data_IF_855114267270
#
_entry.id   IF_855114267270
#
_cell.length_a   1.000
_cell.length_b   1.000
_cell.length_c   1.000
_cell.angle_alpha   90.00
_cell.angle_beta   90.00
_cell.angle_gamma   90.00
#
_symmetry.space_group_name_H-M   'P 1'
#
loop_
_entity.id
_entity.type
_entity.pdbx_description
1 polymer ?
#
# COMPACT_ATOMS: atom_id res chain seq x y z
N UNK A 1 -38.17 13.84 76.92
CA UNK A 1 -36.84 13.72 76.34
C UNK A 1 -35.98 12.58 75.50
N UNK A 2 -36.65 11.33 75.58
CA UNK A 2 -36.46 10.07 74.38
C UNK A 2 -36.55 10.01 73.35
N UNK A 3 -38.04 11.16 72.86
CA UNK A 3 -38.29 11.09 71.57
C UNK A 3 -37.70 11.97 70.69
N UNK A 4 -36.63 13.10 70.91
CA UNK A 4 -35.64 14.18 70.17
C UNK A 4 -34.76 13.69 69.57
N UNK A 5 -34.29 12.56 70.48
CA UNK A 5 -32.67 12.14 70.18
C UNK A 5 -32.66 10.83 69.07
N UNK A 6 -33.93 10.24 69.08
CA UNK A 6 -34.15 9.14 67.74
C UNK A 6 -34.52 9.64 66.65
N UNK A 7 -34.98 10.82 66.26
CA UNK A 7 -35.29 11.44 65.10
C UNK A 7 -33.81 12.59 64.28
N UNK A 8 -33.19 12.61 65.58
CA UNK A 8 -31.74 13.14 64.51
C UNK A 8 -30.54 11.86 64.65
N UNK A 9 -30.92 10.43 64.97
CA UNK A 9 -29.94 9.73 64.72
C UNK A 9 -30.58 9.08 63.72
N UNK A 10 -31.72 9.27 63.09
CA UNK A 10 -31.95 8.91 61.82
C UNK A 10 -32.29 9.60 60.79
N UNK A 11 -32.33 11.06 61.00
CA UNK A 11 -31.95 12.43 59.84
C UNK A 11 -30.40 11.99 59.76
N UNK A 12 -29.25 12.08 60.53
CA UNK A 12 -28.54 11.98 60.25
C UNK A 12 -27.60 10.34 59.25
N UNK A 13 -28.28 9.46 59.67
CA UNK A 13 -28.26 8.11 58.76
C UNK A 13 -28.60 8.25 57.57
N UNK A 14 -30.01 8.89 57.23
CA UNK A 14 -30.26 9.15 56.01
C UNK A 14 -29.74 10.12 54.89
N UNK A 15 -29.37 11.35 55.47
CA UNK A 15 -28.03 11.92 55.40
C UNK A 15 -26.75 11.34 55.01
N UNK A 16 -26.01 10.46 55.43
CA UNK A 16 -24.83 9.81 55.25
C UNK A 16 -25.33 8.50 54.09
N UNK A 17 -26.42 8.41 53.81
CA UNK A 17 -27.05 7.57 52.99
C UNK A 17 -27.11 7.83 51.62
N UNK A 18 -27.56 9.25 51.99
CA UNK A 18 -27.94 9.89 50.45
C UNK A 18 -26.25 11.00 49.62
N UNK A 19 -25.77 11.11 50.78
CA UNK A 19 -24.32 10.73 50.53
C UNK A 19 -22.95 9.85 49.52
N UNK A 20 -23.66 8.32 50.72
CA UNK A 20 -22.73 7.24 50.04
C UNK A 20 -23.51 7.19 48.55
N UNK A 21 -25.14 7.01 48.41
CA UNK A 21 -25.37 6.81 46.85
C UNK A 21 -25.43 8.46 45.97
N UNK A 22 -25.08 9.45 46.26
CA UNK A 22 -24.81 10.23 45.67
C UNK A 22 -22.90 10.30 45.32
N UNK A 23 -21.87 9.62 46.26
CA UNK A 23 -20.81 9.46 45.97
C UNK A 23 -20.49 8.15 44.74
N UNK A 24 -21.29 6.80 44.99
CA UNK A 24 -21.13 5.90 44.30
C UNK A 24 -22.29 5.90 42.73
N UNK A 25 -23.45 7.22 42.88
CA UNK A 25 -23.25 7.85 41.57
C UNK A 25 -22.69 8.61 40.53
N UNK A 26 -21.75 9.13 41.27
CA UNK A 26 -20.98 9.81 40.88
C UNK A 26 -19.34 8.88 40.29
N UNK A 27 -19.51 7.97 40.55
CA UNK A 27 -18.50 7.03 39.86
C UNK A 27 -18.65 5.87 38.61
N UNK A 28 -19.60 6.46 38.32
CA UNK A 28 -20.59 5.37 37.21
C UNK A 28 -20.28 6.15 36.22
N UNK A 29 -19.97 7.28 36.11
CA UNK A 29 -19.57 8.23 34.45
C UNK A 29 -18.76 7.43 34.20
N UNK A 30 -19.17 6.32 32.73
CA UNK A 30 -18.50 5.50 32.10
C UNK A 30 -17.83 6.53 31.46
N UNK A 31 -16.54 7.07 31.49
CA UNK A 31 -15.82 8.15 30.87
C UNK A 31 -15.53 7.44 29.61
N UNK A 32 -16.99 7.52 28.12
CA UNK A 32 -16.03 7.36 27.09
C UNK A 32 -15.03 7.72 27.11
N UNK A 33 -13.81 7.37 26.47
CA UNK A 33 -12.41 8.02 26.07
C UNK A 33 -12.26 7.24 24.73
N UNK A 34 -11.32 7.72 24.05
CA UNK A 34 -10.72 7.74 23.02
C UNK A 34 -9.19 7.08 23.00
N UNK A 35 -8.92 6.47 21.93
CA UNK A 35 -7.39 6.07 21.94
C UNK A 35 -7.01 7.29 20.65
N UNK A 36 -6.09 7.65 20.78
CA UNK A 36 -5.60 8.84 19.60
C UNK A 36 -3.86 7.70 19.71
N UNK A 37 -3.79 7.62 17.93
CA UNK A 37 -2.59 7.64 18.03
C UNK A 37 -2.05 7.74 16.67
N UNK A 38 -1.21 9.15 17.59
CA UNK A 38 -0.13 9.81 16.69
C UNK A 38 0.48 8.69 15.67
N UNK A 39 0.61 9.54 14.98
CA UNK A 39 1.49 9.29 13.57
C UNK A 39 2.81 10.74 13.26
N UNK A 40 2.95 11.59 13.91
CA UNK A 40 4.17 12.39 13.96
C UNK A 40 5.25 12.12 13.90
N UNK A 41 6.41 12.75 14.56
CA UNK A 41 7.68 11.85 15.44
C UNK A 41 7.62 12.03 16.76
N UNK A 42 6.42 11.67 17.15
CA UNK A 42 6.26 11.19 18.42
C UNK A 42 5.96 9.93 18.65
N UNK A 43 5.75 9.11 17.12
CA UNK A 43 5.40 7.84 17.17
C UNK A 43 6.58 7.01 17.22
N UNK A 44 6.68 6.01 18.34
CA UNK A 44 7.71 5.00 18.25
C UNK A 44 8.08 3.90 17.49
N UNK A 45 6.84 3.29 16.38
CA UNK A 45 6.64 2.80 15.51
C UNK A 45 5.50 3.16 14.57
N UNK A 46 5.84 3.93 13.73
CA UNK A 46 4.77 3.90 12.65
C UNK A 46 4.56 2.37 11.53
N UNK A 47 4.64 1.74 11.54
CA UNK A 47 4.94 0.50 11.04
C UNK A 47 3.70 -0.59 11.43
N UNK A 48 4.10 -0.72 12.98
CA UNK A 48 2.87 -1.54 13.86
C UNK A 48 1.82 -0.54 13.75
N UNK A 49 1.41 0.87 14.22
CA UNK A 49 0.60 1.73 14.72
C UNK A 49 -0.51 1.02 13.14
N UNK A 50 -0.21 1.46 11.76
CA UNK A 50 -0.91 0.06 10.88
C UNK A 50 -1.48 -0.89 11.11
N UNK A 51 -0.87 -1.73 11.61
CA UNK A 51 -0.84 -2.93 12.08
C UNK A 51 -2.21 -3.03 13.39
N UNK A 52 -1.95 -2.82 14.12
CA UNK A 52 -2.91 -2.30 15.52
C UNK A 52 -4.42 -1.61 14.81
N UNK A 53 -3.85 -0.65 13.94
CA UNK A 53 -5.58 -0.24 13.00
C UNK A 53 -6.36 -0.97 11.97
N UNK A 54 -5.42 -2.20 11.25
CA UNK A 54 -5.80 -3.22 10.73
C UNK A 54 -6.62 -4.23 11.36
N UNK A 55 -5.73 -4.40 12.66
CA UNK A 55 -6.06 -5.33 13.77
C UNK A 55 -7.23 -4.87 14.48
N UNK A 56 -7.47 -3.72 14.93
CA UNK A 56 -8.71 -2.64 15.08
C UNK A 56 -10.11 -2.72 14.26
N UNK A 57 -9.99 -3.06 12.97
CA UNK A 57 -10.86 -3.20 11.69
C UNK A 57 -11.33 -4.74 11.48
N UNK A 58 -10.08 -5.56 12.04
CA UNK A 58 -11.05 -7.12 12.07
C UNK A 58 -11.75 -6.95 12.82
N UNK A 59 -11.98 -6.72 13.86
CA UNK A 59 -12.88 -6.74 15.25
C UNK A 59 -13.86 -5.90 15.05
N UNK A 60 -13.99 -5.58 13.53
CA UNK A 60 -15.26 -4.86 13.70
C UNK A 60 -15.84 -3.22 14.14
N UNK A 61 -14.11 -2.94 14.68
CA UNK A 61 -14.27 -2.06 15.39
C UNK A 61 -13.79 -0.56 14.71
N UNK A 62 -14.65 0.59 14.50
CA UNK A 62 -14.65 1.67 13.45
C UNK A 62 -13.64 2.38 14.40
N UNK A 63 -12.52 2.86 12.94
CA UNK A 63 -11.38 3.53 13.10
C UNK A 63 -11.68 5.03 12.52
N UNK A 64 -10.77 6.24 13.02
CA UNK A 64 -11.47 7.52 12.08
C UNK A 64 -9.63 7.60 11.68
N UNK A 65 -9.18 7.93 10.15
CA UNK A 65 -8.37 8.62 9.93
C UNK A 65 -7.98 9.92 9.95
N UNK A 66 -7.48 10.58 10.54
CA UNK A 66 -7.53 12.21 10.51
C UNK A 66 -6.20 12.36 9.62
N UNK A 67 -6.93 12.68 8.71
CA UNK A 67 -5.81 12.80 7.64
C UNK A 67 -5.32 14.47 7.74
N UNK A 68 -4.03 14.40 7.72
CA UNK A 68 -3.04 15.41 7.81
C UNK A 68 -2.66 15.90 9.64
N UNK A 69 -4.06 15.61 10.17
CA UNK A 69 -3.70 15.63 11.64
C UNK A 69 -2.76 14.94 11.94
N UNK A 70 -1.32 15.79 12.56
CA UNK A 70 -0.13 15.04 13.18
C UNK A 70 0.20 13.84 12.26
N UNK A 71 0.72 14.17 11.10
CA UNK A 71 1.13 12.83 10.46
C UNK A 71 0.18 12.68 10.16
N UNK A 72 -1.32 12.08 9.78
CA UNK A 72 -2.49 11.01 9.68
C UNK A 72 -2.45 10.29 10.44
N UNK A 73 -2.63 11.08 12.33
CA UNK A 73 -3.17 9.93 13.22
C UNK A 73 -4.13 8.91 12.98
N UNK A 74 -4.42 8.00 14.04
CA UNK A 74 -5.92 7.22 14.00
C UNK A 74 -6.42 7.27 15.33
N UNK A 75 -7.86 7.55 15.40
CA UNK A 75 -8.60 8.12 16.39
C UNK A 75 -9.56 6.81 16.76
N UNK A 76 -9.20 6.11 17.51
CA UNK A 76 -10.24 4.60 18.08
C UNK A 76 -11.45 5.21 19.14
N UNK A 77 -12.66 4.20 19.54
CA UNK A 77 -12.74 4.38 20.95
C UNK A 77 -12.30 3.70 21.60
N UNK A 78 -11.92 3.93 22.48
CA UNK A 78 -11.48 2.99 24.03
C UNK A 78 -11.66 1.73 23.98
N UNK A 79 -10.59 0.87 23.87
CA UNK A 79 -10.58 -0.26 24.88
C UNK A 79 -9.15 -0.98 25.12
N UNK A 80 -9.39 -1.91 26.09
CA UNK A 80 -8.41 -2.06 27.17
C UNK A 80 -7.55 -2.76 26.61
N UNK A 81 -8.34 -3.92 25.42
CA UNK A 81 -7.46 -4.87 24.63
C UNK A 81 -6.86 -3.83 23.46
N UNK A 82 -7.17 -2.98 22.55
CA UNK A 82 -6.06 -1.91 21.95
C UNK A 82 -5.10 -1.47 22.82
N UNK A 83 -5.42 -0.48 23.76
CA UNK A 83 -4.31 0.02 24.87
C UNK A 83 -3.23 -0.91 25.11
N UNK A 84 -3.29 -2.08 25.16
CA UNK A 84 -3.34 -3.73 25.81
C UNK A 84 -1.89 -3.91 24.59
N UNK A 85 -2.95 -3.82 22.99
CA UNK A 85 -1.94 -4.21 22.04
C UNK A 85 -0.91 -2.99 21.31
N UNK A 86 -1.35 -1.64 21.83
CA UNK A 86 -0.57 -0.66 21.37
C UNK A 86 1.01 -0.89 22.24
N UNK A 87 0.62 -0.60 23.76
CA UNK A 87 1.56 -1.60 24.46
C UNK A 87 2.59 -2.63 23.91
N UNK A 88 2.02 -3.66 24.10
CA UNK A 88 2.62 -5.48 23.46
C UNK A 88 3.93 -4.71 21.97
N UNK A 89 3.04 -4.26 21.03
CA UNK A 89 3.72 -3.65 19.80
C UNK A 89 4.33 -2.89 19.66
N UNK A 90 4.98 -2.08 20.97
CA UNK A 90 5.71 -1.07 20.92
C UNK A 90 5.21 0.40 20.72
N UNK A 91 3.44 0.32 20.01
CA UNK A 91 3.50 1.50 19.43
C UNK A 91 2.76 2.59 20.50
N UNK A 92 3.13 4.17 20.45
CA UNK A 92 2.85 5.56 20.93
C UNK A 92 1.50 5.50 21.00
N UNK A 93 0.91 5.46 21.95
CA UNK A 93 -0.96 6.02 21.80
C UNK A 93 -1.49 6.66 22.99
N UNK A 94 -1.96 7.67 22.97
CA UNK A 94 -2.96 8.69 24.00
C UNK A 94 -4.12 8.49 24.37
N UNK A 95 -4.79 8.00 25.55
CA UNK A 95 -6.06 7.97 26.27
C UNK A 95 -6.61 9.41 26.63
N UNK A 96 -7.70 9.85 25.71
CA UNK A 96 -8.03 11.33 25.69
C UNK A 96 -9.63 10.92 26.30
N UNK A 97 -9.90 11.63 26.70
CA UNK A 97 -11.61 11.94 27.60
C UNK A 97 -12.19 12.64 25.66
N UNK A 98 -13.70 12.35 26.14
CA UNK A 98 -14.69 12.39 24.95
C UNK A 98 -14.45 14.29 24.46
N UNK A 99 -14.42 14.33 25.77
CA UNK A 99 -14.57 16.20 24.95
C UNK A 99 -13.00 16.51 24.12
N UNK A 100 -12.06 16.01 24.85
CA UNK A 100 -11.17 16.72 23.89
C UNK A 100 -11.19 15.86 22.46
N UNK A 101 -11.50 14.68 22.37
CA UNK A 101 -11.86 13.71 21.01
C UNK A 101 -12.83 14.68 20.36
N UNK A 102 -13.71 15.28 20.70
CA UNK A 102 -14.97 16.15 19.83
C UNK A 102 -14.09 17.20 19.80
N UNK A 103 -13.54 18.35 20.71
CA UNK A 103 -12.67 19.09 20.17
C UNK A 103 -11.68 19.02 18.79
N UNK A 104 -10.65 18.00 18.99
CA UNK A 104 -9.94 17.78 17.64
C UNK A 104 -10.71 17.40 16.64
N UNK A 105 -11.82 16.75 16.27
CA UNK A 105 -12.84 16.74 15.53
C UNK A 105 -13.69 17.78 14.64
N UNK A 106 -13.71 18.59 16.43
CA UNK A 106 -14.54 20.41 15.49
C UNK A 106 -13.27 20.96 14.50
N UNK A 107 -12.27 21.02 15.43
CA UNK A 107 -11.19 21.46 14.53
C UNK A 107 -10.66 21.31 13.38
N UNK A 108 -10.77 19.54 13.10
CA UNK A 108 -10.93 18.88 11.50
C UNK A 108 -11.36 19.36 10.99
N UNK A 109 -12.53 19.67 11.28
CA UNK A 109 -13.49 19.91 10.79
C UNK A 109 -13.74 21.02 10.14
N UNK A 110 -12.95 22.47 10.95
CA UNK A 110 -13.15 23.51 9.89
C UNK A 110 -12.08 23.93 8.21
N UNK A 111 -13.11 25.14 7.96
CA UNK A 111 -12.85 25.26 6.56
C UNK A 111 -11.41 25.66 5.58
N UNK A 112 -11.09 26.21 7.39
CA UNK A 112 -9.45 26.55 7.17
C UNK A 112 -8.31 26.57 7.68
N UNK A 113 -8.42 24.85 7.80
CA UNK A 113 -7.54 23.91 7.71
C UNK A 113 -7.54 22.95 6.85
N UNK A 114 -6.27 22.54 6.33
CA UNK A 114 -6.28 21.18 5.52
C UNK A 114 -6.25 20.03 6.59
N UNK A 115 -6.95 19.19 6.81
CA UNK A 115 -7.29 18.41 7.40
C UNK A 115 -8.74 17.59 7.45
N UNK A 116 -8.81 16.41 7.52
CA UNK A 116 -10.20 15.83 7.63
C UNK A 116 -10.08 14.58 8.33
N UNK A 117 -11.51 14.38 8.76
CA UNK A 117 -11.55 12.61 9.33
C UNK A 117 -11.92 11.33 8.42
N UNK A 118 -11.45 10.51 8.00
CA UNK A 118 -12.12 9.87 7.33
C UNK A 118 -12.49 8.48 8.14
N UNK A 119 -13.74 7.80 8.09
CA UNK A 119 -14.45 6.69 9.08
C UNK A 119 -13.81 5.49 7.67
N UNK A 120 -12.84 4.35 8.77
CA UNK A 120 -12.66 3.30 8.19
C UNK A 120 -13.68 2.02 9.12
N UNK A 121 -14.41 1.00 8.60
CA UNK A 121 -15.05 0.33 8.79
C UNK A 121 -14.98 -1.62 8.93
N UNK A 122 -14.12 -1.73 7.80
CA UNK A 122 -13.53 -3.16 7.54
C UNK A 122 -12.54 -3.44 7.16
N UNK A 123 -11.17 -4.15 7.74
CA UNK A 123 -10.24 -4.24 7.31
C UNK A 123 -10.46 -5.30 5.30
N UNK A 124 -9.53 -4.87 5.23
CA UNK A 124 -9.28 -5.18 3.63
C UNK A 124 -8.57 -6.61 3.52
N UNK A 125 -9.12 -7.82 2.05
CA UNK A 125 -9.09 -8.25 1.98
C UNK A 125 -7.55 -8.30 1.50
N UNK A 126 -6.60 -8.78 2.04
CA UNK A 126 -5.27 -8.59 1.11
C UNK A 126 -4.97 -9.85 -0.42
N UNK A 127 -4.13 -9.91 -1.25
CA UNK A 127 -3.88 -11.04 -1.77
C UNK A 127 -2.28 -10.17 -2.76
N UNK A 128 -1.61 -11.12 -2.26
CA UNK A 128 -0.04 -11.33 -3.10
C UNK A 128 -0.01 -11.76 -3.93
N UNK A 129 0.34 -11.36 -5.22
CA UNK A 129 0.92 -12.43 -6.53
C UNK A 129 2.03 -12.65 -6.43
N UNK A 130 2.59 -13.67 -6.24
CA UNK A 130 3.66 -14.43 -6.15
C UNK A 130 4.10 -15.69 -6.36
N UNK A 131 4.44 -16.60 -7.22
CA UNK A 131 5.06 -17.73 -7.31
C UNK A 131 5.92 -18.48 -6.25
N UNK A 132 5.36 -20.11 -6.47
CA UNK A 132 5.35 -20.73 -5.45
C UNK A 132 6.71 -21.36 -5.16
N UNK A 133 7.30 -20.81 -6.04
CA UNK A 133 9.56 -21.25 -5.62
C UNK A 133 9.84 -20.35 -4.92
N UNK A 134 11.11 -20.89 -4.01
CA UNK A 134 11.63 -19.46 -3.40
C UNK A 134 12.17 -18.63 -4.37
N UNK A 135 12.21 -17.11 -4.36
CA UNK A 135 12.88 -15.92 -4.74
C UNK A 135 14.19 -15.99 -4.20
N UNK A 136 14.86 -15.58 -5.02
CA UNK A 136 16.32 -15.15 -4.40
C UNK A 136 16.62 -13.72 -4.08
N UNK A 137 15.39 -13.09 -4.08
CA UNK A 137 14.99 -11.99 -3.20
C UNK A 137 14.25 -11.92 -2.66
N UNK A 138 13.99 -10.74 -1.76
CA UNK A 138 12.67 -10.56 -0.56
C UNK A 138 11.52 -9.56 -1.33
N UNK A 139 10.52 -9.94 -0.66
CA UNK A 139 9.21 -8.51 -1.10
C UNK A 139 8.91 -7.60 -0.11
N UNK A 140 9.36 -6.30 0.18
CA UNK A 140 9.47 -5.26 0.64
C UNK A 140 7.60 -5.16 1.20
N UNK A 141 6.60 -5.45 0.40
CA UNK A 141 5.60 -5.39 0.92
C UNK A 141 5.12 -6.71 1.86
N UNK A 142 5.35 -8.03 1.95
CA UNK A 142 5.06 -8.87 2.33
C UNK A 142 6.26 -8.97 3.67
N UNK A 143 6.98 -8.39 3.76
CA UNK A 143 8.00 -8.04 4.87
C UNK A 143 7.25 -6.85 5.93
N UNK A 144 6.67 -5.74 5.16
CA UNK A 144 5.95 -5.22 5.92
C UNK A 144 5.15 -5.51 6.31
N UNK A 145 4.01 -6.22 6.09
CA UNK A 145 2.78 -6.83 5.82
C UNK A 145 2.94 -7.41 7.50
N UNK A 146 4.15 -8.78 7.43
CA UNK A 146 4.36 -9.44 8.46
C UNK A 146 5.12 -8.59 9.77
N UNK A 147 5.72 -7.55 9.24
CA UNK A 147 6.28 -6.87 10.41
C UNK A 147 5.39 -6.42 11.17
N UNK A 148 4.21 -5.54 10.55
CA UNK A 148 3.05 -5.21 11.25
C UNK A 148 1.99 -5.95 11.36
N UNK A 149 1.70 -7.11 11.26
CA UNK A 149 0.70 -8.47 11.65
C UNK A 149 -0.27 -8.00 10.87
N UNK A 150 -0.08 -8.05 9.48
CA UNK A 150 -1.17 -7.57 8.96
C UNK A 150 -1.00 -9.18 7.67
N UNK A 151 -2.36 -9.98 7.62
CA UNK A 151 -3.30 -10.81 7.14
C UNK A 151 -2.98 -10.46 5.67
N UNK A 152 -2.40 -11.56 4.87
CA UNK A 152 -2.28 -11.75 3.05
C UNK A 152 -2.60 -13.27 3.00
N UNK A 153 -2.94 -13.49 1.85
CA UNK A 153 -3.18 -14.41 1.50
C UNK A 153 -2.41 -14.86 -0.23
N UNK A 154 -2.00 -15.52 -0.27
CA UNK A 154 -0.67 -15.35 -1.68
C UNK A 154 -1.67 -16.18 -2.74
N UNK A 155 -1.28 -15.20 -4.07
CA UNK A 155 -2.42 -15.88 -5.33
C UNK A 155 -0.93 -16.05 -6.24
N UNK A 156 -1.65 -16.58 -7.24
CA UNK A 156 -0.47 -17.20 -8.42
C UNK A 156 -1.51 -17.17 -9.84
N UNK A 157 -1.08 -17.25 -11.22
CA UNK A 157 -1.68 -17.17 -12.43
C UNK A 157 -2.61 -18.03 -12.69
N UNK A 158 -2.63 -19.74 -11.69
CA UNK A 158 -3.71 -20.06 -11.75
C UNK A 158 -5.19 -19.29 -10.96
N UNK A 159 -5.14 -19.08 -9.73
CA UNK A 159 -5.59 -18.47 -8.91
C UNK A 159 -6.50 -17.08 -9.71
N UNK A 160 -5.83 -16.51 -10.51
CA UNK A 160 -5.99 -15.06 -10.83
C UNK A 160 -7.17 -15.66 -12.05
N UNK A 161 -6.54 -16.39 -12.87
CA UNK A 161 -7.03 -16.99 -14.24
C UNK A 161 -8.64 -17.54 -13.77
N UNK A 162 -8.80 -18.51 -12.64
CA UNK A 162 -9.81 -18.94 -11.95
C UNK A 162 -10.93 -17.96 -11.42
N UNK A 163 -10.44 -16.90 -11.48
CA UNK A 163 -11.12 -15.88 -10.88
C UNK A 163 -11.43 -15.38 -9.71
N UNK A 164 -10.33 -15.66 -8.74
CA UNK A 164 -9.76 -15.83 -7.24
C UNK A 164 -9.90 -14.39 -6.72
N UNK A 165 -9.62 -13.50 -7.74
CA UNK A 165 -9.52 -12.24 -7.07
C UNK A 165 -10.85 -11.05 -6.60
N UNK A 166 -12.07 -12.13 -7.29
CA UNK A 166 -13.20 -11.08 -6.89
C UNK A 166 -13.52 -11.24 -4.82
N UNK A 167 -12.68 -11.93 -4.47
CA UNK A 167 -13.03 -12.40 -3.14
C UNK A 167 -11.75 -11.21 -2.40
N UNK A 168 -10.87 -10.52 -3.26
CA UNK A 168 -10.09 -9.28 -2.59
C UNK A 168 -10.90 -8.32 -2.58
N UNK A 169 -10.11 -7.28 -1.94
CA UNK A 169 -10.22 -5.83 -1.42
C UNK A 169 -9.22 -5.34 -2.47
N UNK A 170 -7.87 -6.02 -2.54
CA UNK A 170 -6.58 -5.29 -2.75
C UNK A 170 -5.70 -6.43 -3.07
N UNK A 171 -5.12 -6.26 -4.40
CA UNK A 171 -3.86 -6.78 -5.06
C UNK A 171 -2.13 -6.33 -5.18
N UNK A 172 -1.21 -7.23 -4.62
CA UNK A 172 0.02 -6.48 -4.57
C UNK A 172 0.58 -7.26 -6.04
N UNK A 173 1.50 -6.39 -6.65
CA UNK A 173 2.64 -7.36 -7.51
C UNK A 173 3.52 -6.48 -7.06
N UNK A 174 4.83 -7.26 -7.09
CA UNK A 174 6.36 -6.84 -7.04
C UNK A 174 7.15 -6.51 -8.11
N UNK A 175 7.86 -7.96 -8.14
CA UNK A 175 8.79 -8.11 -9.30
C UNK A 175 8.83 -8.64 -10.52
N UNK A 176 7.41 -9.39 -10.61
CA UNK A 176 6.88 -9.97 -11.64
C UNK A 176 6.82 -9.56 -12.78
N UNK A 177 7.47 -10.24 -14.12
CA UNK A 177 7.52 -10.09 -15.31
C UNK A 177 5.85 -10.35 -15.97
N UNK A 178 5.46 -9.62 -16.70
CA UNK A 178 4.02 -9.87 -17.29
C UNK A 178 4.40 -9.90 -18.89
N UNK A 179 6.17 -9.71 -19.40
CA UNK A 179 6.26 -9.77 -20.69
C UNK A 179 6.09 -11.12 -21.56
N UNK A 180 6.90 -12.02 -20.32
CA UNK A 180 7.33 -13.53 -20.74
C UNK A 180 8.67 -13.75 -21.13
N UNK A 181 9.56 -12.70 -20.53
CA UNK A 181 10.56 -12.02 -21.19
C UNK A 181 11.55 -12.77 -19.91
N UNK A 182 11.07 -13.40 -18.34
CA UNK A 182 11.29 -13.67 -17.58
C UNK A 182 12.30 -12.93 -17.06
N UNK A 183 12.24 -11.35 -16.63
CA UNK A 183 12.48 -10.42 -15.93
C UNK A 183 13.82 -10.03 -16.14
N UNK A 184 14.14 -10.76 -17.73
CA UNK A 184 15.14 -10.23 -18.94
C UNK A 184 16.50 -10.56 -18.08
N UNK A 185 16.65 -11.83 -17.17
CA UNK A 185 17.54 -11.80 -16.43
C UNK A 185 18.85 -12.83 -17.05
N UNK A 186 18.17 -13.25 -18.75
CA UNK A 186 18.96 -13.76 -19.30
C UNK A 186 20.81 -13.82 -19.64
N UNK A 187 21.42 -12.02 -19.73
CA UNK A 187 22.60 -12.16 -19.94
C UNK A 187 23.17 -12.32 -18.50
N UNK A 188 22.80 -12.15 -17.18
CA UNK A 188 23.38 -12.37 -16.02
C UNK A 188 23.19 -13.41 -15.24
N UNK A 189 22.17 -14.32 -15.74
CA UNK A 189 21.56 -15.66 -14.63
C UNK A 189 21.35 -16.51 -15.36
N UNK A 190 21.70 -16.76 -16.89
CA UNK A 190 21.17 -18.11 -17.72
C UNK A 190 21.54 -19.35 -17.21
N UNK A 191 22.62 -19.62 -16.60
CA UNK A 191 23.41 -20.40 -16.05
C UNK A 191 23.27 -20.96 -14.59
N UNK A 192 22.52 -19.83 -13.55
CA UNK A 192 22.20 -19.90 -11.98
C UNK A 192 20.82 -21.20 -11.82
N UNK A 193 20.84 -21.70 -11.08
CA UNK A 193 19.76 -22.60 -10.85
C UNK A 193 18.64 -21.83 -10.22
N UNK A 194 18.23 -21.00 -9.73
CA UNK A 194 17.14 -19.99 -9.54
C UNK A 194 16.76 -19.37 -10.67
N UNK A 195 17.02 -18.58 -11.92
CA UNK A 195 16.89 -18.91 -12.83
C UNK A 195 15.87 -19.41 -13.53
N UNK A 196 16.73 -20.56 -13.59
CA UNK A 196 16.35 -21.96 -15.01
C UNK A 196 14.99 -22.74 -13.73
N UNK A 197 14.90 -22.73 -12.79
CA UNK A 197 13.53 -22.84 -12.13
C UNK A 197 12.49 -21.90 -12.16
N UNK A 198 13.08 -20.87 -12.51
CA UNK A 198 11.46 -19.74 -12.56
C UNK A 198 11.51 -19.79 -14.29
N UNK A 199 12.09 -20.04 -15.33
CA UNK A 199 11.78 -20.54 -16.28
C UNK A 199 11.06 -21.60 -16.52
N UNK A 200 11.33 -22.84 -15.90
CA UNK A 200 10.63 -24.25 -15.71
C UNK A 200 9.18 -23.97 -15.54
N UNK A 201 9.40 -23.18 -13.96
CA UNK A 201 8.08 -23.56 -13.19
C UNK A 201 6.90 -22.55 -14.25
N UNK A 202 7.26 -21.09 -14.68
CA UNK A 202 6.54 -20.65 -15.49
C UNK A 202 5.87 -21.54 -16.67
N UNK A 203 6.97 -21.90 -17.77
CA UNK A 203 6.99 -22.94 -18.86
C UNK A 203 5.51 -24.22 -18.25
N UNK A 204 6.07 -25.07 -17.14
CA UNK A 204 5.15 -25.42 -17.09
C UNK A 204 3.96 -25.35 -16.57
N UNK A 205 3.68 -24.03 -15.67
CA UNK A 205 2.52 -23.24 -15.62
C UNK A 205 1.95 -23.04 -16.78
N UNK A 206 2.30 -22.10 -17.65
CA UNK A 206 1.21 -21.82 -19.18
C UNK A 206 1.08 -23.58 -19.31
N UNK A 207 1.85 -24.81 -19.76
CA UNK A 207 1.53 -25.95 -20.72
C UNK A 207 0.33 -26.18 -19.40
N UNK A 208 0.22 -26.20 -18.25
CA UNK A 208 -0.61 -27.01 -17.31
C UNK A 208 -2.06 -25.93 -17.51
N UNK A 209 -2.07 -24.80 -17.69
CA UNK A 209 -3.20 -24.05 -18.08
C UNK A 209 -3.55 -23.66 -19.44
N UNK A 210 -3.01 -24.70 -20.40
CA UNK A 210 -3.49 -24.56 -21.45
C UNK A 210 -2.99 -23.67 -22.37
N UNK A 211 -1.54 -22.92 -22.37
CA UNK A 211 -1.05 -22.03 -23.44
C UNK A 211 0.21 -22.36 -23.72
N UNK A 212 0.65 -22.34 -24.62
CA UNK A 212 1.94 -22.49 -25.30
C UNK A 212 2.87 -21.48 -25.58
N UNK A 213 2.59 -20.17 -24.98
CA UNK A 213 3.52 -19.77 -24.58
C UNK A 213 3.10 -18.95 -22.95
N UNK A 214 4.31 -18.63 -22.24
CA UNK A 214 4.19 -18.16 -21.00
C UNK A 214 3.75 -16.16 -21.32
N UNK A 215 4.22 -15.66 -22.17
CA UNK A 215 3.48 -14.53 -22.21
C UNK A 215 2.09 -14.59 -23.13
N UNK A 216 1.31 -15.12 -24.10
CA UNK A 216 0.35 -15.72 -23.70
C UNK A 216 -0.39 -15.88 -22.62
N UNK A 217 -0.41 -16.81 -21.90
CA UNK A 217 -1.20 -17.03 -20.66
C UNK A 217 -0.83 -15.26 -19.52
N UNK A 218 0.40 -14.87 -19.66
CA UNK A 218 0.82 -13.54 -18.80
C UNK A 218 -0.12 -12.80 -19.46
N UNK A 219 -0.42 -12.27 -20.43
CA UNK A 219 -1.64 -11.53 -21.14
C UNK A 219 -3.29 -11.84 -20.69
N UNK A 220 -3.77 -12.55 -20.00
CA UNK A 220 -4.76 -13.17 -19.48
C UNK A 220 -4.60 -13.03 -18.39
N UNK A 221 -3.53 -13.05 -17.55
CA UNK A 221 -3.40 -12.79 -16.08
C UNK A 221 -3.69 -11.31 -16.05
N UNK A 222 -3.13 -10.59 -16.83
CA UNK A 222 -2.94 -8.85 -16.41
C UNK A 222 -4.57 -8.41 -17.60
N UNK A 223 -4.57 -9.11 -17.78
CA UNK A 223 -6.65 -8.90 -18.34
C UNK A 223 -7.09 -9.35 -17.18
N UNK A 224 -7.13 -10.26 -16.76
CA UNK A 224 -8.26 -10.32 -15.65
C UNK A 224 -8.47 -9.67 -14.44
N UNK A 225 -6.41 -9.06 -13.66
CA UNK A 225 -6.18 -8.22 -13.02
C UNK A 225 -6.90 -6.86 -13.07
N UNK A 226 -6.63 -6.47 -14.75
CA UNK A 226 -7.75 -5.09 -15.28
C UNK A 226 -9.05 -5.60 -14.55
N UNK A 227 -9.59 -6.25 -15.58
CA UNK A 227 -11.32 -6.59 -14.82
C UNK A 227 -11.59 -6.47 -13.23
N UNK A 228 -10.56 -7.13 -12.50
CA UNK A 228 -10.73 -7.29 -10.96
C UNK A 228 -10.36 -5.20 -10.88
N UNK A 229 -9.50 -4.47 -11.42
CA UNK A 229 -9.58 -3.13 -10.89
C UNK A 229 -11.11 -2.59 -11.34
N UNK A 230 -11.28 -2.95 -12.18
CA UNK A 230 -12.56 -1.68 -13.13
C UNK A 230 -13.95 -2.00 -12.19
N UNK A 231 -13.71 -3.29 -11.40
CA UNK A 231 -14.97 -3.86 -10.59
C UNK A 231 -14.72 -3.44 -9.31
N UNK A 232 -13.63 -2.65 -9.27
CA UNK A 232 -14.06 -1.87 -7.62
C UNK A 232 -12.29 -2.42 -6.64
N UNK A 233 -11.59 -3.09 -7.44
CA UNK A 233 -10.71 -4.12 -6.56
C UNK A 233 -9.19 -2.50 -6.55
N UNK A 234 -8.19 -2.38 -6.13
CA UNK A 234 -7.10 -1.69 -5.53
C UNK A 234 -5.94 -2.53 -5.83
N UNK A 235 -5.32 -2.31 -6.92
CA UNK A 235 -3.34 -2.82 -7.19
C UNK A 235 -2.72 -2.12 -6.57
N UNK A 236 -1.72 -2.60 -6.33
CA UNK A 236 -0.40 -2.03 -5.90
C UNK A 236 0.67 -2.46 -5.76
N UNK A 237 1.32 -1.94 -6.98
CA UNK A 237 2.51 -2.14 -7.67
C UNK A 237 3.46 -1.78 -7.57
N UNK A 238 4.83 -2.28 -7.43
CA UNK A 238 6.30 -1.98 -7.54
C UNK A 238 7.13 -2.31 -8.26
N UNK A 239 8.05 -1.92 -8.69
CA UNK A 239 9.40 -2.78 -9.17
C UNK A 239 8.95 -2.72 -10.59
N UNK A 240 9.45 -4.28 -11.11
CA UNK A 240 9.24 -4.48 -12.22
C UNK A 240 7.60 -4.90 -12.80
N UNK A 241 7.02 -5.12 -12.04
CA UNK A 241 5.65 -5.10 -12.39
C UNK A 241 4.75 -4.07 -12.48
N UNK A 242 5.43 -2.96 -12.38
CA UNK A 242 4.87 -1.65 -12.92
C UNK A 242 4.88 -1.35 -13.92
N UNK A 243 5.94 -1.33 -14.67
CA UNK A 243 6.27 -1.60 -16.31
C UNK A 243 5.67 -2.69 -17.40
N UNK A 244 6.26 -3.40 -16.81
CA UNK A 244 5.59 -4.75 -17.63
C UNK A 244 3.93 -5.24 -17.26
N UNK A 245 3.81 -4.84 -16.73
CA UNK A 245 1.74 -4.80 -16.47
C UNK A 245 1.68 -3.66 -17.46
N UNK A 246 2.06 -2.96 -17.67
CA UNK A 246 1.53 -1.64 -18.89
C UNK A 246 2.23 -1.87 -20.23
N UNK A 247 3.02 -2.49 -20.08
CA UNK A 247 3.62 -2.77 -21.50
C UNK A 247 3.31 -4.19 -22.11
N UNK A 248 3.16 -5.34 -21.16
CA UNK A 248 1.68 -6.17 -21.60
C UNK A 248 0.09 -5.84 -22.13
N UNK A 249 -0.04 -5.11 -21.56
CA UNK A 249 -1.26 -4.77 -21.81
C UNK A 249 -1.36 -3.61 -22.84
N UNK A 250 -0.22 -3.36 -23.44
CA UNK A 250 0.06 -2.40 -24.66
C UNK A 250 -0.03 -3.43 -25.86
N UNK A 251 0.40 -4.81 -25.71
CA UNK A 251 1.29 -5.71 -26.66
C UNK A 251 -0.60 -6.74 -26.49
N UNK A 252 -1.65 -6.66 -26.17
CA UNK A 252 -2.05 -7.72 -26.49
C UNK A 252 -2.15 -8.42 -27.82
N UNK A 253 -2.50 -7.58 -28.83
CA UNK A 253 -2.89 -8.64 -30.03
C UNK A 253 -1.12 -8.22 -30.79
N UNK A 254 -0.17 -8.56 -30.20
CA UNK A 254 1.40 -8.46 -30.80
C UNK A 254 1.82 -9.59 -30.01
N UNK A 255 3.03 -10.07 -30.56
CA UNK A 255 3.93 -10.64 -29.63
C UNK A 255 5.13 -9.89 -29.86
N UNK A 256 5.93 -9.86 -28.78
CA UNK A 256 6.74 -8.60 -28.03
C UNK A 256 8.02 -9.76 -27.34
N UNK A 257 8.27 -11.03 -27.78
CA UNK A 257 9.25 -12.07 -26.94
C UNK A 257 9.90 -12.61 -28.46
N UNK A 258 11.04 -12.38 -27.76
CA UNK A 258 12.53 -12.53 -28.63
C UNK A 258 12.33 -14.13 -28.57
N UNK A 259 13.06 -14.86 -29.70
CA UNK A 259 12.77 -16.15 -29.70
C UNK A 259 13.51 -16.80 -28.30
N UNK A 260 14.80 -16.48 -28.04
CA UNK A 260 15.41 -16.87 -27.05
C UNK A 260 14.56 -17.24 -25.58
N UNK A 261 13.34 -16.45 -25.30
CA UNK A 261 12.76 -16.81 -24.71
C UNK A 261 11.39 -17.95 -24.63
N UNK A 262 10.69 -18.04 -25.61
CA UNK A 262 9.63 -18.65 -26.53
C UNK A 262 9.83 -19.23 -27.74
N UNK A 263 10.92 -19.27 -28.36
CA UNK A 263 11.07 -20.35 -29.38
C UNK A 263 10.91 -19.85 -31.18
N UNK A 264 10.13 -18.55 -30.97
CA UNK A 264 9.49 -17.78 -32.38
C UNK A 264 9.65 -16.54 -32.48
N UNK A 265 10.48 -15.60 -33.30
CA UNK A 265 10.84 -14.01 -33.29
C UNK A 265 9.33 -13.18 -32.93
N UNK A 266 9.60 -12.27 -32.15
CA UNK A 266 8.89 -11.09 -31.90
C UNK A 266 8.48 -10.03 -32.82
N UNK A 267 6.87 -10.17 -33.07
CA UNK A 267 7.17 -9.09 -34.67
C UNK A 267 7.65 -7.89 -34.45
N UNK A 268 8.03 -7.99 -36.22
CA UNK A 268 9.34 -7.03 -36.68
C UNK A 268 8.76 -5.60 -36.24
N UNK A 269 7.35 -5.35 -36.26
CA UNK A 269 7.41 -3.45 -36.23
C UNK A 269 6.72 -3.57 -34.85
N UNK A 270 6.67 -4.41 -33.60
CA UNK A 270 6.04 -4.16 -32.57
C UNK A 270 5.97 -2.92 -32.08
N UNK A 271 6.85 -1.99 -32.31
CA UNK A 271 6.46 -0.96 -31.12
C UNK A 271 5.84 0.01 -32.02
N UNK A 272 5.29 -0.17 -32.99
CA UNK A 272 4.48 0.68 -33.65
C UNK A 272 2.78 0.82 -33.86
N UNK A 273 3.16 -0.73 -33.66
CA UNK A 273 1.63 -1.79 -33.05
C UNK A 273 1.13 -1.41 -31.77
N UNK A 274 1.72 -1.12 -30.97
CA UNK A 274 1.55 -1.18 -29.33
C UNK A 274 0.45 0.12 -29.34
N UNK A 275 -0.61 -0.27 -28.47
CA UNK A 275 -2.26 -0.22 -28.38
C UNK A 275 -1.99 0.78 -26.92
N UNK A 276 -1.22 1.95 -26.64
CA UNK A 276 -1.83 2.53 -25.55
C UNK A 276 -3.14 2.94 -24.84
N UNK A 277 -4.08 2.81 -25.32
CA UNK A 277 -5.62 3.06 -24.39
C UNK A 277 -5.77 1.69 -23.63
N UNK A 278 -5.14 0.20 -23.76
CA UNK A 278 -4.88 -0.68 -22.51
C UNK A 278 -4.72 -0.23 -21.41
N UNK A 279 -3.53 0.33 -21.57
CA UNK A 279 -2.26 0.73 -20.55
C UNK A 279 -3.20 1.62 -19.41
N UNK A 280 -2.59 1.34 -17.84
CA UNK A 280 -2.95 2.35 -16.81
C UNK A 280 -2.17 3.44 -16.86
N UNK A 281 -0.70 3.66 -16.90
CA UNK A 281 0.22 4.26 -16.03
C UNK A 281 0.51 5.15 -17.57
N UNK A 282 1.65 4.27 -18.65
CA UNK A 282 2.49 4.78 -19.52
C UNK A 282 1.42 5.04 -20.79
N UNK A 283 2.12 6.09 -21.81
CA UNK A 283 1.98 5.92 -23.27
C UNK A 283 2.95 6.40 -24.12
N UNK A 284 3.14 6.00 -25.01
CA UNK A 284 4.17 6.41 -26.08
C UNK A 284 5.81 5.60 -25.28
N UNK A 285 5.81 4.70 -24.67
CA UNK A 285 6.97 4.07 -24.87
C UNK A 285 7.22 3.59 -25.85
N UNK A 286 8.62 2.83 -26.01
CA UNK A 286 9.48 1.94 -26.92
C UNK A 286 9.86 0.86 -26.34
N UNK A 287 9.64 -0.43 -26.52
CA UNK A 287 10.23 -1.77 -26.28
C UNK A 287 11.63 -1.88 -26.12
N UNK A 288 12.50 -2.21 -25.62
CA UNK A 288 13.30 -2.36 -25.67
C UNK A 288 13.57 -4.12 -25.76
N UNK A 289 13.89 -4.26 -27.50
CA UNK A 289 14.43 -5.61 -28.07
C UNK A 289 15.36 -6.34 -27.20
N UNK A 290 16.31 -5.33 -27.13
CA UNK A 290 18.03 -6.14 -26.65
C UNK A 290 17.19 -7.40 -25.44
N UNK A 291 17.49 -9.02 -25.40
CA UNK A 291 17.06 -9.59 -24.20
C UNK A 291 18.32 -9.14 -23.85
N UNK A 292 19.78 -9.04 -23.60
CA UNK A 292 20.40 -9.03 -23.00
C UNK A 292 20.90 -7.63 -22.45
N UNK A 293 19.85 -7.46 -22.47
CA UNK A 293 19.51 -5.46 -21.76
C UNK A 293 18.69 -5.69 -20.17
N UNK A 294 19.32 -5.88 -19.11
CA UNK A 294 18.08 -5.63 -17.72
C UNK A 294 16.98 -4.44 -17.71
N UNK A 295 16.37 -4.42 -18.61
CA UNK A 295 15.19 -3.01 -19.27
C UNK A 295 14.43 -3.39 -20.08
N UNK A 296 13.62 -3.37 -19.81
CA UNK A 296 12.02 -3.74 -20.83
C UNK A 296 11.40 -2.59 -21.92
N UNK A 297 11.81 -1.65 -20.88
CA UNK A 297 11.29 -0.18 -22.08
C UNK A 297 11.90 0.91 -21.57
N UNK A 298 11.40 2.14 -22.59
CA UNK A 298 12.27 3.68 -22.14
C UNK A 298 11.38 4.09 -20.84
N UNK A 299 10.41 3.19 -19.98
CA UNK A 299 9.64 3.81 -19.07
C UNK A 299 10.47 3.81 -18.02
N UNK A 300 11.37 2.70 -18.05
CA UNK A 300 12.63 2.61 -16.70
C UNK A 300 13.03 3.26 -17.33
N UNK A 301 13.99 4.29 -16.04
CA UNK A 301 15.18 5.40 -16.31
C UNK A 301 16.42 5.11 -15.09
N UNK A 302 15.82 3.99 -14.49
CA UNK A 302 16.85 3.31 -13.36
C UNK A 302 18.71 3.26 -13.91
N UNK A 303 18.29 2.86 -15.29
CA UNK A 303 20.26 2.71 -15.87
C UNK A 303 20.35 3.99 -16.29
N UNK A 304 19.88 5.17 -16.43
CA UNK A 304 20.47 5.84 -17.34
C UNK A 304 20.03 7.49 -16.18
N UNK A 305 20.02 6.82 -14.92
CA UNK A 305 19.94 8.17 -13.65
C UNK A 305 21.58 8.19 -13.67
N UNK A 306 21.54 9.62 -13.49
CA UNK A 306 23.03 10.06 -12.72
C UNK A 306 22.30 10.55 -11.69
N UNK A 307 21.79 10.26 -10.38
CA UNK A 307 21.85 10.65 -9.45
C UNK A 307 22.25 9.92 -8.11
N UNK A 308 23.29 10.64 -7.41
CA UNK A 308 24.26 10.19 -6.52
C UNK A 308 23.54 9.71 -5.39
N UNK A 309 23.62 8.47 -4.56
CA UNK A 309 22.72 8.17 -3.06
C UNK A 309 22.70 8.95 -2.44
N UNK A 310 23.16 10.00 -2.20
CA UNK A 310 23.35 10.66 -1.01
C UNK A 310 22.57 11.74 -1.49
N UNK A 311 22.14 11.91 -2.49
CA UNK A 311 21.13 13.08 -3.24
C UNK A 311 19.80 12.21 -3.52
N UNK A 312 19.57 11.06 -3.81
CA UNK A 312 18.52 10.50 -3.93
C UNK A 312 17.11 10.06 -3.27
N UNK A 313 16.69 11.17 -3.21
CA UNK A 313 15.29 11.88 -2.32
C UNK A 313 14.35 12.18 -3.84
N UNK A 314 12.95 12.18 -3.16
CA UNK A 314 11.41 12.49 -3.89
C UNK A 314 11.14 12.98 -3.07
N UNK A 315 10.15 14.26 -3.73
CA UNK A 315 9.24 14.56 -2.80
C UNK A 315 7.54 14.27 -2.88
N UNK A 316 6.72 14.46 -2.14
CA UNK A 316 5.23 14.15 -1.73
C UNK A 316 4.90 15.36 -2.02
N UNK A 317 3.48 15.52 -3.08
CA UNK A 317 3.22 16.73 -3.25
C UNK A 317 1.95 16.38 -2.10
N UNK A 318 1.33 17.59 -1.71
CA UNK A 318 0.81 17.93 -1.05
C UNK A 318 -0.67 18.24 -1.08
N UNK A 319 -1.57 17.23 -0.84
CA UNK A 319 -3.15 17.28 -1.48
C UNK A 319 -4.38 17.84 -0.93
N UNK A 320 -5.27 18.51 -0.52
CA UNK A 320 -6.38 18.92 0.20
C UNK A 320 -7.30 17.62 0.43
N UNK A 321 -6.97 17.89 2.08
CA UNK A 321 -7.51 16.40 2.80
C UNK A 321 -9.55 16.29 2.68
N UNK A 322 -9.32 17.70 2.37
CA UNK A 322 -11.36 17.84 2.25
C UNK A 322 -11.90 17.39 0.80
N UNK A 323 -11.00 18.07 -0.35
CA UNK A 323 -11.06 17.78 -1.66
C UNK A 323 -10.62 17.01 -2.37
N UNK A 324 -9.58 16.72 -1.88
CA UNK A 324 -8.53 15.09 -2.57
C UNK A 324 -7.84 14.49 -1.67
N UNK A 325 -9.30 13.64 -0.86
CA UNK A 325 -9.14 12.79 0.24
C UNK A 325 -8.48 11.45 -0.53
N UNK A 326 -8.62 10.60 -1.46
CA UNK A 326 -7.45 9.63 -1.94
C UNK A 326 -6.27 9.65 -1.71
N UNK A 327 -5.95 10.73 -2.65
CA UNK A 327 -4.32 11.07 -2.73
C UNK A 327 -3.79 11.90 -1.64
N UNK A 328 -4.49 12.47 -0.96
CA UNK A 328 -4.10 12.67 0.74
C UNK A 328 -3.56 11.52 1.42
N UNK A 329 -4.74 10.44 1.83
CA UNK A 329 -4.62 9.34 2.67
C UNK A 329 -3.44 8.31 2.16
N UNK A 330 -3.17 8.31 0.77
CA UNK A 330 -2.15 7.56 -0.18
C UNK A 330 -0.61 8.15 0.33
N UNK A 331 -0.71 9.65 0.72
CA UNK A 331 0.47 10.58 0.98
C UNK A 331 0.62 10.56 2.35
N UNK A 332 -0.47 10.33 3.46
CA UNK A 332 -0.05 10.63 4.91
C UNK A 332 1.44 10.21 5.01
N UNK A 333 2.35 10.43 5.71
CA UNK A 333 3.48 10.85 6.51
C UNK A 333 3.60 11.72 6.99
N UNK A 334 4.65 11.47 7.92
CA UNK A 334 5.73 12.56 8.91
C UNK A 334 6.83 13.15 8.19
N UNK A 335 7.22 12.98 6.98
CA UNK A 335 7.89 14.02 6.19
C UNK A 335 7.24 13.68 4.86
N UNK A 336 7.29 14.74 4.18
CA UNK A 336 7.30 14.79 2.53
C UNK A 336 8.87 14.76 1.77
N UNK A 337 9.69 14.67 2.24
CA UNK A 337 10.83 14.06 1.50
C UNK A 337 11.39 12.59 2.23
N UNK A 338 11.12 12.10 0.71
CA UNK A 338 11.50 10.07 0.99
C UNK A 338 12.89 10.07 0.24
N UNK A 339 13.47 9.41 0.98
CA UNK A 339 14.89 8.70 0.11
C UNK A 339 14.72 7.88 -0.49
N UNK A 340 15.32 8.31 -1.74
CA UNK A 340 15.22 6.98 -3.05
C UNK A 340 15.80 5.80 -2.89
N UNK A 341 15.18 4.78 -3.36
CA UNK A 341 15.78 3.23 -3.51
C UNK A 341 15.87 3.14 -4.55
N UNK A 342 16.61 1.71 -4.79
CA UNK A 342 16.91 1.04 -6.52
C UNK A 342 15.67 -0.08 -7.26
N UNK A 343 15.71 -0.65 -7.57
CA UNK A 343 15.19 -1.70 -8.20
C UNK A 343 15.22 -1.86 -9.63
N UNK A 344 14.31 -2.78 -10.29
CA UNK A 344 14.66 -2.77 -12.01
C UNK A 344 13.77 -1.89 -12.63
N UNK A 345 12.65 -0.75 -11.93
CA UNK A 345 11.73 -0.32 -12.27
C UNK A 345 12.16 1.20 -11.10
N UNK A 346 13.36 1.55 -10.99
CA UNK A 346 13.44 2.77 -10.12
C UNK A 346 12.30 3.38 -10.11
N UNK A 347 12.48 4.31 -11.23
CA UNK A 347 11.84 6.01 -11.63
C UNK A 347 11.19 5.56 -12.83
N UNK A 348 10.32 6.24 -12.97
CA UNK A 348 9.24 6.19 -14.53
C UNK A 348 9.79 7.17 -15.43
N UNK A 349 9.89 7.40 -16.40
CA UNK A 349 10.16 8.91 -17.51
C UNK A 349 8.66 9.67 -17.59
N UNK A 350 8.75 10.37 -16.72
CA UNK A 350 7.72 11.40 -16.07
C UNK A 350 7.35 11.63 -17.86
N UNK A 351 7.78 12.23 -19.11
CA UNK A 351 7.48 12.62 -20.30
C UNK A 351 6.35 11.59 -20.44
N UNK A 352 6.51 10.19 -20.26
CA UNK A 352 5.54 8.65 -20.73
C UNK A 352 4.62 8.71 -19.67
N UNK A 353 4.32 9.49 -19.00
CA UNK A 353 3.17 8.98 -18.19
C UNK A 353 1.96 10.04 -18.56
N UNK A 354 0.61 9.22 -18.62
CA UNK A 354 -0.80 9.80 -19.39
C UNK A 354 -0.85 11.13 -18.45
N UNK A 355 -1.29 11.87 -19.22
CA UNK A 355 -1.60 13.26 -18.44
C UNK A 355 -2.51 13.30 -17.65
N UNK A 356 -3.59 11.92 -17.21
CA UNK A 356 -4.81 11.67 -16.45
C UNK A 356 -4.33 10.97 -15.13
N UNK A 357 -3.13 10.53 -15.23
CA UNK A 357 -2.20 10.21 -14.29
C UNK A 357 -2.10 10.78 -12.97
N UNK A 358 -2.06 10.34 -11.60
CA UNK A 358 -2.16 11.50 -10.46
C UNK A 358 -0.07 11.33 -10.04
N UNK A 359 0.31 12.10 -10.53
CA UNK A 359 2.02 11.85 -9.69
C UNK A 359 1.97 12.50 -8.24
N UNK A 360 2.17 11.35 -7.49
CA UNK A 360 2.19 11.94 -6.33
C UNK A 360 2.96 12.36 -5.52
N UNK A 361 4.71 11.83 -5.90
CA UNK A 361 5.55 11.80 -5.43
C UNK A 361 6.57 11.23 -6.48
N UNK A 362 7.20 12.90 -7.32
CA UNK A 362 9.02 12.71 -8.04
C UNK A 362 10.26 13.59 -7.83
N UNK A 363 11.23 12.70 -8.20
CA UNK A 363 12.34 13.76 -8.29
C UNK A 363 11.97 14.34 -9.64
N UNK A 364 11.77 16.44 -9.22
CA UNK A 364 11.66 16.92 -9.73
C UNK A 364 13.10 17.57 -10.56
N UNK A 365 14.11 17.65 -10.18
CA UNK A 365 15.77 17.69 -11.02
C UNK A 365 15.87 16.96 -11.54
N UNK A 366 15.52 15.34 -11.80
CA UNK A 366 16.01 14.37 -12.33
C UNK A 366 14.33 13.73 -13.28
N UNK A 367 13.69 15.02 -13.46
CA UNK A 367 12.60 14.51 -14.20
C UNK A 367 11.92 13.31 -14.43
N UNK A 368 11.62 12.90 -13.11
CA UNK A 368 11.40 10.62 -12.77
C UNK A 368 9.85 11.33 -11.83
N UNK A 369 9.17 10.46 -12.38
CA UNK A 369 8.16 10.19 -11.31
C UNK A 369 8.18 8.98 -10.49
N UNK A 370 8.42 8.43 -9.35
CA UNK A 370 8.39 8.00 -8.11
C UNK A 370 7.38 7.25 -8.01
N UNK A 371 6.04 7.63 -7.63
CA UNK A 371 4.84 7.36 -6.85
C UNK A 371 3.84 8.02 -7.34
N UNK A 372 3.11 6.95 -8.55
CA UNK A 372 1.75 7.89 -9.17
C UNK A 372 0.75 6.77 -8.99
N UNK A 373 -0.60 7.34 -9.36
CA UNK A 373 -2.01 6.89 -9.21
C UNK A 373 -3.09 6.99 -9.94
N UNK A 374 -3.81 6.59 -10.10
CA UNK A 374 -5.04 6.58 -11.45
C UNK A 374 -6.25 5.53 -10.80
N UNK A 375 -7.33 5.51 -11.53
CA UNK A 375 -8.38 5.06 -11.72
C UNK A 375 -8.52 4.40 -13.06
N UNK A 376 -9.67 3.29 -13.12
CA UNK A 376 -9.92 2.51 -13.94
C UNK A 376 -11.33 2.10 -13.72
N UNK A 377 -12.83 2.33 -14.18
CA UNK A 377 -13.65 1.76 -13.86
C UNK A 377 -14.05 2.42 -12.56
N UNK A 378 -14.80 1.30 -11.65
CA UNK A 378 -15.10 1.69 -10.07
C UNK A 378 -13.75 1.49 -9.18
N UNK A 379 -12.28 1.22 -9.82
CA UNK A 379 -11.48 1.05 -8.57
C UNK A 379 -10.34 1.65 -8.93
N UNK A 380 -9.24 1.66 -8.23
CA UNK A 380 -7.72 2.48 -8.35
C UNK A 380 -6.62 1.14 -8.47
N UNK A 381 -5.96 2.23 -8.69
CA UNK A 381 -4.16 1.96 -8.97
C UNK A 381 -3.39 2.83 -8.54
N UNK A 382 -2.29 2.06 -8.00
CA UNK A 382 -1.11 3.04 -7.36
C UNK A 382 0.11 2.03 -7.45
N UNK A 383 1.07 3.08 -8.66
CA UNK A 383 2.25 2.27 -9.26
C UNK A 383 3.38 3.14 -8.13
N UNK A 384 4.92 2.39 -7.28
CA UNK A 384 5.63 2.87 -6.31
C UNK A 384 6.68 2.17 -7.15
N UNK A 385 8.12 2.98 -7.91
CA UNK A 385 9.18 2.71 -8.33
C UNK A 385 10.14 2.83 -7.43
N UNK A 386 10.56 1.33 -7.11
CA UNK A 386 11.97 0.86 -6.52
C UNK A 386 11.24 -0.68 -5.80
N UNK A 387 12.52 -1.14 -5.54
CA UNK A 387 12.14 -2.83 -4.88
C UNK A 387 11.32 -2.21 -3.31
N UNK A 388 12.99 -1.96 -2.25
CA UNK A 388 12.70 -2.11 -0.82
C UNK A 388 13.13 -0.68 -0.77
N UNK A 389 12.21 0.33 0.06
CA UNK A 389 12.70 1.31 1.20
C UNK A 389 13.53 1.52 1.02
N UNK A 390 14.20 0.67 2.55
CA UNK A 390 15.33 0.86 2.83
C UNK A 390 16.79 -0.05 2.58
N UNK A 391 16.43 -0.60 1.68
CA UNK A 391 17.79 -0.97 0.80
C UNK A 391 18.06 -0.14 -0.70
N UNK A 392 18.80 0.91 -0.75
CA UNK A 392 19.11 1.33 -1.88
C UNK A 392 19.45 1.04 -2.86
N UNK A 393 20.16 -0.62 -3.16
CA UNK A 393 20.80 -1.06 -4.35
C UNK A 393 19.79 -2.45 -4.24
N UNK A 394 19.66 -2.95 -3.69
CA UNK A 394 18.80 -4.47 -3.45
C UNK A 394 19.84 -5.40 -4.67
N UNK A 395 20.44 -6.01 -3.89
CA UNK A 395 21.45 -6.97 -5.49
C UNK A 395 20.80 -8.52 -5.03
N UNK A 396 21.04 -9.44 -5.91
CA UNK A 396 20.17 -10.54 -5.63
C UNK A 396 20.93 -11.36 -4.90
N UNK A 397 20.37 -12.25 -3.78
CA UNK A 397 20.77 -12.53 -2.84
C UNK A 397 21.14 -12.14 -1.75
N UNK A 398 20.93 -10.94 -2.27
CA UNK A 398 21.16 -9.92 -0.15
C UNK A 398 20.52 -10.14 0.72
N UNK A 399 20.71 -10.09 2.25
CA UNK A 399 19.65 -10.50 3.42
C UNK A 399 17.64 -10.08 3.19
N UNK A 400 17.13 -10.03 3.56
CA UNK A 400 16.27 -9.33 3.74
C UNK A 400 16.32 -8.29 4.67
N UNK A 401 16.06 -6.52 3.89
CA UNK A 401 16.01 -5.74 5.15
C UNK A 401 15.33 -5.97 6.88
N UNK A 402 16.17 -5.58 8.27
CA UNK A 402 15.54 -5.71 9.57
C UNK A 402 14.93 -4.87 9.78
N UNK A 403 13.39 -4.35 9.81
CA UNK A 403 12.49 -3.65 9.97
C UNK A 403 12.47 -3.02 11.02
N UNK A 404 13.11 -4.14 12.21
CA UNK A 404 12.85 -3.55 13.63
C UNK A 404 14.20 -2.12 13.49
N UNK A 405 15.10 -2.24 12.90
CA UNK A 405 15.80 -1.34 12.34
C UNK A 405 15.48 0.35 11.92
N UNK A 406 14.30 -0.44 11.06
CA UNK A 406 13.43 1.28 10.65
C UNK A 406 11.98 0.94 10.88
N UNK A 407 11.69 1.05 12.09
CA UNK A 407 10.14 1.02 12.22
C UNK A 407 9.41 2.74 12.47
N UNK A 408 9.91 3.02 11.84
CA UNK A 408 9.52 4.76 10.94
C UNK A 408 10.07 4.85 9.92
N UNK A 409 10.47 3.96 8.64
CA UNK A 409 10.47 4.18 7.42
C UNK A 409 9.25 4.74 6.38
N UNK A 410 9.27 6.00 6.27
CA UNK A 410 8.84 6.65 5.40
C UNK A 410 8.08 6.14 4.42
N UNK A 411 8.99 5.31 3.72
CA UNK A 411 9.09 4.70 2.05
C UNK A 411 7.98 3.59 2.54
N UNK A 412 7.98 2.60 3.60
CA UNK A 412 7.47 1.63 3.61
C UNK A 412 6.32 2.21 4.53
N UNK A 413 5.78 2.89 5.09
CA UNK A 413 4.80 3.99 5.34
C UNK A 413 4.21 4.19 4.17
N UNK A 414 4.47 4.84 2.78
CA UNK A 414 3.52 4.60 1.54
C UNK A 414 2.90 3.34 1.09
N UNK A 415 3.69 2.04 1.72
CA UNK A 415 2.82 0.97 1.11
C UNK A 415 1.59 0.50 2.04
N UNK A 416 2.07 0.88 3.65
CA UNK A 416 0.66 0.75 4.50
C UNK A 416 -0.02 1.73 4.46
N UNK A 417 -0.21 2.83 3.52
CA UNK A 417 -1.15 4.10 3.24
C UNK A 417 -2.09 3.30 2.24
N UNK A 418 -1.55 2.27 1.18
CA UNK A 418 -1.97 1.75 0.22
C UNK A 418 -2.95 0.70 0.56
N UNK A 419 -2.73 0.01 1.43
CA UNK A 419 -3.01 -1.00 2.48
C UNK A 419 -4.43 -0.97 3.11
N UNK A 420 -4.32 0.42 3.77
CA UNK A 420 -5.65 0.64 4.83
C UNK A 420 -6.42 1.57 3.46
N UNK A 421 -5.55 2.17 2.17
CA UNK A 421 -7.17 2.90 1.31
C UNK A 421 -8.15 2.00 1.22
N UNK A 422 -8.46 1.15 1.19
CA UNK A 422 -9.49 0.41 0.43
C UNK A 422 -10.95 0.11 1.73
N UNK A 423 -9.71 0.29 2.83
CA UNK A 423 -11.26 0.07 4.29
C UNK A 423 -12.06 1.92 4.14
N UNK A 424 -11.70 2.58 3.32
CA UNK A 424 -12.36 3.84 3.36
C UNK A 424 -13.93 3.76 2.57
N UNK A 425 -14.83 3.82 3.49
CA UNK A 425 -16.15 4.52 2.97
C UNK A 425 -16.13 5.72 2.14
N UNK A 426 -16.68 5.47 1.05
CA UNK A 426 -16.68 6.36 -0.29
C UNK A 426 -17.51 7.50 0.29
N UNK A 427 -16.63 8.74 0.53
CA UNK A 427 -17.61 9.89 0.94
C UNK A 427 -18.39 10.11 -0.31
N UNK A 428 -19.38 10.40 0.07
CA UNK A 428 -20.00 11.42 -1.26
C UNK A 428 -19.67 12.35 -1.02
N UNK A 429 -19.46 13.06 -2.50
CA UNK A 429 -18.91 13.88 -2.49
C UNK A 429 -19.87 15.43 -2.50
N UNK A 430 -19.56 16.25 -1.79
CA UNK A 430 -21.00 17.58 -1.60
C UNK A 430 -20.59 18.49 -2.67
N UNK A 431 -21.70 17.73 -3.43
CA UNK A 431 -22.17 18.91 -4.29
C UNK A 431 -22.56 20.16 -4.29
#
# INVERSE_FOLDING_TARGET
MKVREENIFRSNSLVRLLFVLCLVLTVQAVRASFILIPMDEKQSNHLKAYGITYWTLEQGIEVKWLLNYRGGSFLIQHQQAIATECTVRGVSFEIIADGQANNILADIAREDVNEDAVSRQKAPKIAVYSPPNKQPWDDAVTMVLKYAEIKFDVVYDEEIIDGKLKDYDWLHLHHEDFTGQFGKFLQAYQHVPWYQEEVRINKENAKRLGFLKVSEMKKVVTREIKKFIENGGFLFAMCAATDTYDITESAMDIDICESMFDGDPADPDMNSKLNFNNTLAFQNFTINRNPYEYKFSDIDVSTTRKVPREQDYFTLFQFSAKWDPVPTMLCQNHTNLIKGFMGQTTAFNRNLVKPNVLIMGENKAANEARYIHGEVGKGFWTFYGGHDPEDFQHFVGDPPTDLNLHPNSPGYRLILNNVLFPAAKKKKQKT
#
